data_IF_206353150138
#
_entry.id   IF_206353150138
#
_cell.length_a   1.000
_cell.length_b   1.000
_cell.length_c   1.000
_cell.angle_alpha   90.00
_cell.angle_beta   90.00
_cell.angle_gamma   90.00
#
_symmetry.space_group_name_H-M   'P 1'
#
loop_
_entity.id
_entity.type
_entity.pdbx_description
1 polymer ?
#
# COMPACT_ATOMS: atom_id res chain seq x y z
N UNK A 1 -46.00 -47.97 0.14
CA UNK A 1 -45.34 -49.78 -0.07
C UNK A 1 -43.86 -49.77 0.25
N UNK A 2 -43.62 -50.53 1.63
CA UNK A 2 -42.38 -51.49 1.63
C UNK A 2 -40.82 -50.57 1.48
N UNK A 3 -40.43 -50.67 2.18
CA UNK A 3 -39.40 -51.08 3.70
C UNK A 3 -38.46 -52.22 3.13
N UNK A 4 -37.26 -52.00 4.49
CA UNK A 4 -36.27 -52.91 4.33
C UNK A 4 -34.87 -52.50 3.73
N UNK A 5 -33.98 -52.43 4.08
CA UNK A 5 -33.02 -52.78 5.44
C UNK A 5 -31.94 -53.79 5.56
N UNK A 6 -30.78 -53.12 5.76
CA UNK A 6 -29.52 -53.76 6.33
C UNK A 6 -28.42 -52.75 6.73
N UNK A 7 -28.61 -52.09 7.76
CA UNK A 7 -27.85 -52.38 9.07
C UNK A 7 -26.87 -53.10 9.09
N UNK A 8 -25.53 -52.24 9.60
CA UNK A 8 -24.55 -52.59 10.27
C UNK A 8 -24.53 -51.74 11.00
N UNK A 9 -24.13 -51.76 12.40
CA UNK A 9 -23.98 -50.72 13.90
C UNK A 9 -22.24 -51.21 14.10
N UNK A 10 -21.71 -49.91 14.92
CA UNK A 10 -20.78 -50.12 15.65
C UNK A 10 -19.82 -48.75 15.90
N UNK A 11 -19.66 -48.09 16.75
CA UNK A 11 -19.65 -48.48 17.92
C UNK A 11 -18.72 -47.01 18.32
N UNK A 12 -20.05 -46.57 19.58
CA UNK A 12 -18.83 -45.25 20.03
C UNK A 12 -17.63 -45.27 20.32
N UNK A 13 -17.44 -43.94 20.19
CA UNK A 13 -15.58 -43.84 20.90
C UNK A 13 -15.51 -41.97 20.77
N UNK A 14 -16.81 -41.38 21.91
CA UNK A 14 -16.36 -39.81 22.51
C UNK A 14 -14.81 -39.34 23.14
N UNK A 15 -13.48 -39.40 21.78
CA UNK A 15 -12.78 -38.75 22.39
C UNK A 15 -12.04 -37.47 21.94
N UNK A 16 -12.66 -36.70 23.10
CA UNK A 16 -12.71 -35.07 23.09
C UNK A 16 -11.40 -34.88 23.52
N UNK A 17 -10.14 -34.55 22.38
CA UNK A 17 -8.77 -34.30 22.58
C UNK A 17 -8.51 -32.53 23.27
N UNK A 18 -8.50 -32.80 24.61
CA UNK A 18 -8.07 -31.34 25.01
C UNK A 18 -6.73 -31.39 25.05
N UNK A 19 -6.30 -31.24 24.32
CA UNK A 19 -4.76 -30.70 23.72
C UNK A 19 -4.27 -29.41 24.94
N UNK A 20 -4.11 -29.78 26.27
CA UNK A 20 -3.47 -28.76 27.04
C UNK A 20 -1.78 -28.63 27.33
N UNK A 21 -1.35 -28.21 26.65
CA UNK A 21 0.09 -28.06 26.22
C UNK A 21 0.82 -27.11 27.70
N UNK A 22 0.94 -27.54 28.45
CA UNK A 22 1.53 -27.24 29.70
C UNK A 22 2.58 -26.20 29.88
N UNK A 23 3.53 -25.22 29.61
CA UNK A 23 4.38 -24.17 29.63
C UNK A 23 4.96 -24.33 30.47
N UNK A 24 5.80 -25.29 30.54
CA UNK A 24 6.99 -25.74 31.61
C UNK A 24 8.48 -24.91 31.84
N UNK A 25 8.42 -24.28 32.66
CA UNK A 25 9.49 -22.63 32.56
C UNK A 25 10.61 -23.81 33.56
N UNK A 26 11.69 -24.42 33.04
CA UNK A 26 13.11 -24.43 33.65
C UNK A 26 14.60 -24.02 33.21
N UNK A 27 15.56 -23.46 33.04
CA UNK A 27 16.94 -23.56 32.46
C UNK A 27 17.10 -21.38 31.94
N UNK A 28 17.71 -21.15 32.57
CA UNK A 28 18.37 -19.50 32.57
C UNK A 28 19.63 -20.22 32.17
N UNK A 29 20.14 -19.89 30.90
CA UNK A 29 21.28 -20.50 30.50
C UNK A 29 21.80 -19.35 30.13
N UNK A 30 22.70 -19.71 31.50
CA UNK A 30 23.75 -18.53 31.97
C UNK A 30 24.91 -18.84 30.93
N UNK A 31 25.29 -17.36 29.84
CA UNK A 31 26.28 -17.42 29.16
C UNK A 31 27.56 -16.78 30.06
N UNK A 32 28.44 -17.63 30.32
CA UNK A 32 29.91 -17.59 30.57
C UNK A 32 30.15 -15.76 30.14
N UNK A 33 30.71 -14.81 30.79
CA UNK A 33 30.63 -13.74 30.33
C UNK A 33 32.80 -13.84 30.41
N UNK A 34 33.20 -12.96 29.01
CA UNK A 34 34.64 -12.36 29.08
C UNK A 34 34.19 -11.24 29.69
N UNK A 35 34.05 -10.90 30.40
CA UNK A 35 34.17 -9.73 31.62
C UNK A 35 35.57 -9.06 32.00
N UNK A 36 36.41 -8.35 31.65
CA UNK A 36 37.21 -7.59 32.63
C UNK A 36 38.15 -7.38 31.40
N UNK A 37 38.13 -6.24 30.60
CA UNK A 37 39.17 -5.23 30.75
C UNK A 37 38.53 -3.79 30.52
N UNK A 38 38.14 -3.30 32.09
CA UNK A 38 38.72 -1.83 31.99
C UNK A 38 37.61 -0.36 31.45
N UNK A 39 36.17 -0.34 32.18
CA UNK A 39 35.79 0.39 31.69
C UNK A 39 36.38 2.11 31.71
N UNK A 40 36.56 2.56 30.95
CA UNK A 40 36.80 4.24 31.46
C UNK A 40 35.35 5.16 30.91
N UNK A 41 35.03 6.05 32.04
CA UNK A 41 33.83 6.18 32.39
C UNK A 41 32.96 6.73 31.25
N UNK A 42 31.61 7.40 31.17
CA UNK A 42 30.57 7.74 30.75
C UNK A 42 31.09 9.15 30.35
N UNK A 43 32.04 9.50 29.80
CA UNK A 43 31.89 10.38 28.62
C UNK A 43 31.06 10.45 28.19
N UNK A 44 30.64 11.90 28.01
CA UNK A 44 29.06 12.19 27.20
C UNK A 44 29.05 11.80 25.76
N UNK A 45 28.32 10.88 25.75
CA UNK A 45 27.78 10.31 24.52
C UNK A 45 27.25 11.54 23.74
N UNK A 46 28.34 11.87 22.96
CA UNK A 46 28.05 13.12 21.92
C UNK A 46 26.65 12.41 21.11
N UNK A 47 25.26 12.68 21.62
CA UNK A 47 24.66 11.85 20.61
C UNK A 47 24.31 12.46 19.56
N UNK A 48 24.07 11.35 18.68
CA UNK A 48 24.39 11.86 17.00
C UNK A 48 23.60 12.64 16.77
N UNK A 49 23.69 13.80 16.03
CA UNK A 49 23.01 15.06 15.07
C UNK A 49 21.67 13.95 14.95
N UNK A 50 20.84 14.98 15.04
CA UNK A 50 19.61 14.29 14.04
C UNK A 50 19.79 14.08 13.08
N UNK A 51 19.92 12.76 12.17
CA UNK A 51 20.11 12.38 10.86
C UNK A 51 18.71 13.51 10.02
N UNK A 52 19.60 14.49 9.48
CA UNK A 52 18.67 15.57 8.89
C UNK A 52 18.05 14.70 7.88
N UNK A 53 16.43 14.71 7.55
CA UNK A 53 15.80 14.06 6.42
C UNK A 53 16.25 14.27 5.07
N UNK A 54 16.32 12.87 4.50
CA UNK A 54 16.80 12.98 2.83
C UNK A 54 15.58 13.88 2.25
N UNK A 55 15.99 14.17 1.31
CA UNK A 55 14.96 14.84 0.50
C UNK A 55 13.92 13.68 0.12
N UNK A 56 14.26 12.83 -0.12
CA UNK A 56 13.32 11.49 -0.74
C UNK A 56 12.16 11.46 0.66
N UNK A 57 12.97 11.25 1.63
CA UNK A 57 12.46 10.99 2.65
C UNK A 57 11.13 11.96 3.30
N UNK A 58 11.60 13.31 3.01
CA UNK A 58 10.45 14.14 2.91
C UNK A 58 8.94 14.13 1.75
N UNK A 59 9.75 13.86 0.56
CA UNK A 59 8.38 13.58 -0.37
C UNK A 59 7.57 12.44 -0.26
N UNK A 60 7.97 11.53 0.54
CA UNK A 60 7.37 10.13 0.70
C UNK A 60 6.36 10.74 2.07
N UNK A 61 6.72 11.75 2.81
CA UNK A 61 5.92 12.40 4.35
C UNK A 61 5.08 12.83 3.87
N UNK A 62 5.42 13.76 2.91
CA UNK A 62 4.49 15.07 2.19
C UNK A 62 3.53 13.80 1.24
N UNK A 63 3.45 12.72 0.52
CA UNK A 63 2.53 12.53 0.19
C UNK A 63 1.92 11.46 1.08
N UNK A 64 2.49 10.96 2.07
CA UNK A 64 1.38 10.41 3.22
C UNK A 64 0.69 11.46 3.58
N UNK A 65 1.20 12.30 4.02
CA UNK A 65 0.08 13.04 4.48
C UNK A 65 -0.95 13.60 3.86
N UNK A 66 -0.83 13.99 2.70
CA UNK A 66 -2.02 14.18 1.26
C UNK A 66 -2.77 13.01 1.43
N UNK A 67 -2.40 12.07 1.52
CA UNK A 67 -3.22 11.21 1.08
C UNK A 67 -3.88 10.94 2.53
N UNK A 68 -3.75 11.12 3.71
CA UNK A 68 -4.47 10.83 4.92
C UNK A 68 -5.20 12.25 5.00
N UNK A 69 -4.94 13.67 4.28
CA UNK A 69 -6.09 14.56 4.50
C UNK A 69 -6.68 14.40 3.65
N UNK A 70 -6.77 13.58 2.37
CA UNK A 70 -7.95 13.67 1.26
C UNK A 70 -9.08 12.38 2.13
N UNK A 71 -8.16 11.64 2.52
CA UNK A 71 -8.84 10.43 3.44
C UNK A 71 -9.92 10.98 4.44
N UNK A 72 -9.10 11.95 5.05
CA UNK A 72 -10.05 12.21 6.79
C UNK A 72 -11.31 13.45 6.12
N UNK A 73 -11.30 14.12 4.90
CA UNK A 73 -12.35 14.97 4.27
C UNK A 73 -13.34 14.23 3.61
N UNK A 74 -13.03 12.57 3.57
CA UNK A 74 -13.71 11.76 2.95
C UNK A 74 -13.55 11.76 1.70
N UNK A 75 -12.56 12.01 1.00
CA UNK A 75 -11.99 11.34 -0.18
C UNK A 75 -12.15 9.41 -0.25
N UNK A 76 -12.65 8.98 -1.16
CA UNK A 76 -12.12 7.91 -2.06
C UNK A 76 -10.93 6.92 -1.94
N UNK A 77 -10.45 5.81 -1.47
CA UNK A 77 -9.76 5.28 -1.32
C UNK A 77 -9.59 4.01 -2.30
N UNK A 78 -8.54 3.98 -3.26
CA UNK A 78 -8.58 2.61 -4.36
C UNK A 78 -7.36 2.07 -4.03
N UNK A 79 -7.67 0.43 -4.38
CA UNK A 79 -6.24 0.22 -4.12
C UNK A 79 -5.61 -0.04 -6.08
N UNK A 80 -4.11 0.54 -5.88
CA UNK A 80 -3.99 0.07 -7.36
C UNK A 80 -3.23 -0.90 -7.76
N UNK A 81 -3.59 -1.42 -8.97
CA UNK A 81 -2.76 -2.25 -9.53
C UNK A 81 -2.11 -2.30 -10.81
N UNK A 82 -1.38 -3.31 -11.25
CA UNK A 82 -0.29 -2.85 -12.66
C UNK A 82 -0.22 -4.53 -13.16
N UNK A 83 -0.39 -4.25 -14.48
CA UNK A 83 -0.30 -5.93 -15.14
C UNK A 83 0.64 -4.86 -16.40
N UNK A 84 1.51 -6.23 -17.10
CA UNK A 84 1.89 -6.08 -18.51
C UNK A 84 0.77 -5.85 -19.12
N UNK A 85 1.09 -5.09 -20.15
CA UNK A 85 0.14 -5.25 -21.49
C UNK A 85 -0.50 -6.40 -22.18
N UNK A 86 -1.72 -6.56 -22.56
CA UNK A 86 -2.31 -8.00 -23.18
C UNK A 86 -2.21 -9.37 -22.42
N UNK A 87 -1.64 -8.83 -20.29
CA UNK A 87 -1.74 -9.81 -19.89
C UNK A 87 -3.13 -10.04 -19.19
N UNK A 88 -3.38 -11.48 -18.73
CA UNK A 88 -4.95 -11.85 -18.37
C UNK A 88 -4.79 -11.47 -16.70
N UNK A 89 -6.84 -11.36 -16.96
CA UNK A 89 -6.98 -10.71 -16.05
C UNK A 89 -7.06 -10.99 -14.60
N UNK A 90 -6.35 -12.23 -14.56
CA UNK A 90 -5.55 -12.59 -13.20
C UNK A 90 -4.41 -12.45 -12.75
N UNK A 91 -3.55 -11.58 -13.44
CA UNK A 91 -2.11 -11.00 -13.68
C UNK A 91 -1.89 -9.71 -13.23
N UNK A 92 -2.61 -9.18 -11.92
CA UNK A 92 -2.87 -7.98 -11.60
C UNK A 92 -1.86 -8.08 -10.33
N UNK A 93 -0.39 -7.00 -10.23
CA UNK A 93 0.27 -6.66 -9.32
C UNK A 93 -0.02 -5.48 -8.20
N UNK A 94 -0.17 -6.11 -6.76
CA UNK A 94 -0.45 -4.76 -6.37
C UNK A 94 0.80 -3.78 -6.48
N UNK A 95 0.10 -2.46 -6.69
CA UNK A 95 1.25 -1.36 -6.60
C UNK A 95 1.06 -0.39 -4.97
N UNK A 96 0.14 -0.13 -4.81
CA UNK A 96 -0.18 0.57 -3.56
C UNK A 96 -1.48 0.83 -3.51
N UNK A 97 -2.25 2.47 -3.07
CA UNK A 97 -3.59 3.01 -2.75
C UNK A 97 -3.57 4.38 -2.89
N UNK A 98 -4.73 5.17 -3.59
CA UNK A 98 -4.13 6.24 -3.78
C UNK A 98 -5.65 6.62 -3.11
N UNK A 99 -5.81 8.14 -2.54
CA UNK A 99 -7.03 8.70 -1.95
C UNK A 99 -7.15 10.04 -3.10
N UNK A 100 -8.68 9.77 -3.37
CA UNK A 100 -9.19 10.87 -4.60
C UNK A 100 -9.95 12.02 -3.73
N UNK A 101 -10.07 13.19 -4.03
CA UNK A 101 -11.15 13.84 -3.45
C UNK A 101 -12.87 13.37 -4.40
N UNK A 102 -13.76 13.87 -4.06
CA UNK A 102 -14.99 13.63 -4.15
C UNK A 102 -15.65 14.51 -5.43
N UNK A 103 -15.34 13.94 -6.59
CA UNK A 103 -15.55 14.74 -7.44
C UNK A 103 -14.86 14.51 -8.43
N UNK A 104 -13.30 14.02 -8.18
CA UNK A 104 -12.10 13.80 -9.19
C UNK A 104 -12.17 11.91 -9.53
N UNK A 105 -11.74 12.12 -10.83
CA UNK A 105 -11.55 10.75 -11.85
C UNK A 105 -9.85 10.07 -11.12
N UNK A 106 -10.46 8.84 -10.40
CA UNK A 106 -9.20 8.01 -10.37
C UNK A 106 -8.18 7.83 -11.11
N UNK A 107 -9.08 7.14 -12.40
CA UNK A 107 -8.01 7.52 -13.93
C UNK A 107 -7.11 8.90 -14.12
N UNK A 108 -7.17 9.54 -13.92
CA UNK A 108 -6.76 11.00 -14.17
C UNK A 108 -5.85 10.92 -12.80
N UNK A 109 -5.58 10.30 -11.32
CA UNK A 109 -5.01 10.71 -10.34
C UNK A 109 -3.66 9.47 -10.56
N UNK A 110 -4.06 8.28 -10.65
CA UNK A 110 -3.06 7.43 -11.59
C UNK A 110 -1.82 7.76 -12.89
N UNK A 111 -2.84 8.65 -13.24
CA UNK A 111 -1.88 8.91 -15.14
C UNK A 111 -0.65 10.52 -14.39
N UNK A 112 -1.19 11.19 -13.36
CA UNK A 112 -0.61 12.14 -13.19
C UNK A 112 0.68 11.76 -12.08
N UNK A 113 0.51 10.70 -11.64
CA UNK A 113 1.62 9.94 -10.75
C UNK A 113 2.08 8.51 -11.02
N UNK A 114 2.27 8.09 -13.07
CA UNK A 114 2.34 7.11 -13.57
C UNK A 114 3.94 6.70 -13.37
N UNK A 115 4.77 7.31 -13.18
CA UNK A 115 6.50 7.58 -12.86
C UNK A 115 6.64 7.15 -11.83
N UNK A 116 6.21 7.44 -10.85
CA UNK A 116 6.07 7.24 -9.19
C UNK A 116 5.58 5.58 -9.24
N UNK A 117 4.70 5.52 -9.71
CA UNK A 117 3.54 4.22 -9.52
C UNK A 117 4.91 3.02 -10.53
N UNK A 118 5.01 3.22 -11.46
CA UNK A 118 5.87 2.39 -12.22
C UNK A 118 7.52 2.18 -11.73
N UNK A 119 8.30 3.19 -11.00
CA UNK A 119 9.67 2.99 -10.35
C UNK A 119 9.41 2.20 -8.92
N UNK A 120 8.28 2.53 -8.35
CA UNK A 120 7.95 1.84 -7.01
C UNK A 120 7.66 -0.11 -7.40
N UNK A 121 6.97 -0.31 -8.70
CA UNK A 121 6.54 -1.97 -9.26
C UNK A 121 7.55 -2.65 -9.29
N UNK A 122 8.79 -1.31 -10.01
CA UNK A 122 10.06 -2.28 -10.69
C UNK A 122 10.72 -2.31 -9.46
N UNK A 123 11.02 -1.65 -8.28
CA UNK A 123 11.34 -1.72 -6.77
C UNK A 123 11.22 -3.05 -6.42
N UNK A 124 9.70 -3.44 -6.22
CA UNK A 124 9.41 -4.64 -5.43
C UNK A 124 9.01 -5.78 -6.51
N UNK A 125 9.08 -5.53 -8.09
CA UNK A 125 9.28 -6.75 -8.54
C UNK A 125 9.46 -6.58 -9.75
N UNK A 126 10.76 -7.05 -9.96
CA UNK A 126 12.25 -6.52 -10.75
C UNK A 126 11.91 -7.71 -12.00
N UNK A 127 11.26 -8.31 -11.89
CA UNK A 127 10.70 -8.83 -13.09
C UNK A 127 10.06 -8.31 -14.19
N UNK A 128 9.48 -7.18 -13.73
CA UNK A 128 8.42 -6.29 -14.80
C UNK A 128 9.55 -5.37 -15.21
N UNK A 129 10.68 -4.97 -15.24
CA UNK A 129 11.42 -3.74 -15.66
C UNK A 129 11.99 -4.25 -16.89
N UNK A 130 11.90 -3.16 -17.62
CA UNK A 130 11.39 -3.10 -19.25
C UNK A 130 10.54 -3.28 -19.49
N UNK A 131 9.31 -3.27 -18.98
CA UNK A 131 7.79 -3.55 -19.64
C UNK A 131 7.11 -2.24 -18.88
N UNK A 132 7.86 -1.27 -18.77
CA UNK A 132 7.72 -0.11 -17.78
C UNK A 132 6.41 0.47 -19.08
N UNK A 133 6.85 0.64 -20.02
CA UNK A 133 6.18 1.53 -21.37
C UNK A 133 4.66 0.74 -21.39
N UNK A 134 4.49 -0.37 -21.31
CA UNK A 134 3.63 -0.85 -21.80
C UNK A 134 2.83 -1.94 -20.70
N UNK A 135 2.94 -0.95 -19.44
CA UNK A 135 1.91 -1.18 -18.19
C UNK A 135 0.50 -0.71 -18.39
N UNK A 136 -0.26 -1.78 -18.04
CA UNK A 136 -1.56 -1.15 -17.79
C UNK A 136 -1.94 -1.20 -16.17
N UNK A 137 -2.82 0.14 -16.16
CA UNK A 137 -3.26 0.29 -14.72
C UNK A 137 -4.52 0.21 -14.49
N UNK A 138 -4.72 -0.71 -13.35
CA UNK A 138 -5.73 -1.33 -12.68
C UNK A 138 -6.41 -0.76 -11.01
N UNK A 139 -7.65 -0.43 -11.24
CA UNK A 139 -7.94 -0.07 -9.63
C UNK A 139 -9.88 -0.56 -8.93
N UNK A 140 -9.72 -0.76 -7.68
CA UNK A 140 -10.50 -1.21 -7.24
C UNK A 140 -11.16 0.02 -6.10
N UNK A 141 -11.77 0.21 -5.26
CA UNK A 141 -12.19 0.63 -4.27
C UNK A 141 -11.50 -0.11 -3.09
N UNK A 142 -10.86 0.35 -2.10
CA UNK A 142 -10.37 -0.22 -0.94
C UNK A 142 -11.47 -0.84 0.14
N UNK A 143 -12.36 0.21 0.01
CA UNK A 143 -13.97 -0.51 0.74
C UNK A 143 -14.51 -1.97 0.44
N UNK A 144 -13.51 -2.04 -0.96
CA UNK A 144 -14.63 -3.34 -1.60
C UNK A 144 -13.64 -4.28 -2.53
N UNK A 145 -12.63 -4.90 -1.28
CA UNK A 145 -11.62 -5.28 -2.08
C UNK A 145 -11.47 -6.27 -3.01
N UNK A 146 -12.77 -7.40 -2.86
CA UNK A 146 -13.59 -7.85 -3.83
C UNK A 146 -14.08 -7.92 -5.18
N UNK A 147 -14.11 -6.63 -5.20
CA UNK A 147 -14.49 -6.25 -6.50
C UNK A 147 -13.73 -6.47 -7.57
N UNK A 148 -14.16 -6.58 -9.11
CA UNK A 148 -12.96 -6.80 -10.27
C UNK A 148 -12.00 -5.55 -10.19
N UNK A 149 -11.29 -5.71 -10.70
CA UNK A 149 -9.96 -4.72 -10.83
C UNK A 149 -10.64 -4.00 -12.13
N UNK A 150 -10.82 -2.75 -12.43
CA UNK A 150 -11.43 -2.37 -13.31
C UNK A 150 -10.31 -1.01 -14.32
N UNK A 151 -9.86 -1.25 -15.57
CA UNK A 151 -8.66 -0.64 -16.04
C UNK A 151 -8.99 0.55 -16.18
N UNK A 152 -7.96 0.98 -15.86
CA UNK A 152 -7.91 2.73 -16.01
C UNK A 152 -7.57 3.01 -17.51
N UNK A 153 -8.17 3.51 -18.18
CA UNK A 153 -8.54 4.41 -19.22
C UNK A 153 -7.80 6.03 -19.50
N UNK A 154 -6.67 6.39 -19.92
CA UNK A 154 -6.53 7.83 -20.19
C UNK A 154 -7.52 7.98 -21.25
N UNK A 155 -8.59 9.16 -20.30
CA UNK A 155 -9.46 9.87 -20.79
C UNK A 155 -9.06 11.10 -21.44
N UNK A 156 -8.71 11.21 -22.65
CA UNK A 156 -8.00 12.15 -23.56
C UNK A 156 -9.02 13.75 -23.47
N UNK A 157 -9.87 13.81 -22.40
CA UNK A 157 -10.64 14.89 -22.43
C UNK A 157 -10.75 15.11 -20.56
N UNK A 158 -10.31 16.17 -20.92
CA UNK A 158 -9.90 17.08 -19.51
C UNK A 158 -11.57 18.04 -20.05
N UNK A 159 -12.39 17.66 -20.22
CA UNK A 159 -14.17 18.60 -20.21
C UNK A 159 -14.79 17.45 -18.44
N UNK A 160 -14.61 18.32 -17.55
CA UNK A 160 -15.00 18.07 -16.30
C UNK A 160 -14.28 19.13 -15.01
N UNK A 161 -15.18 19.36 -14.26
CA UNK A 161 -14.36 20.91 -13.58
C UNK A 161 -13.28 20.86 -13.15
N UNK A 162 -12.15 21.30 -13.48
CA UNK A 162 -10.95 21.81 -13.23
C UNK A 162 -9.53 20.73 -12.61
N UNK A 163 -9.78 19.63 -13.25
CA UNK A 163 -8.52 18.61 -12.48
C UNK A 163 -7.33 18.41 -12.56
N UNK A 164 -6.97 19.67 -13.31
CA UNK A 164 -5.72 20.21 -13.45
C UNK A 164 -5.27 21.27 -11.93
N UNK A 165 -6.05 21.60 -11.16
CA UNK A 165 -5.83 22.69 -9.98
C UNK A 165 -6.05 22.07 -9.11
N UNK A 166 -6.58 21.00 -9.22
CA UNK A 166 -6.35 19.74 -7.58
C UNK A 166 -5.05 19.33 -7.52
N UNK A 167 -5.15 18.37 -8.77
CA UNK A 167 -3.38 17.56 -9.33
C UNK A 167 -2.44 18.84 -8.69
N UNK A 168 -2.13 19.97 -9.50
CA UNK A 168 -1.49 21.08 -9.21
C UNK A 168 -1.51 21.36 -7.26
N UNK A 169 -2.50 21.04 -6.73
CA UNK A 169 -2.63 21.29 -5.09
C UNK A 169 -1.86 20.58 -4.39
N UNK A 170 -2.00 19.12 -4.96
CA UNK A 170 -1.88 17.89 -4.11
C UNK A 170 0.09 17.36 -4.61
N UNK A 171 0.60 18.08 -5.61
CA UNK A 171 1.64 17.18 -6.58
C UNK A 171 2.58 18.80 -6.59
N UNK A 172 1.99 20.03 -5.97
CA UNK A 172 2.79 21.04 -6.03
C UNK A 172 3.79 20.86 -4.37
N UNK A 173 4.87 20.83 -4.43
CA UNK A 173 5.44 21.41 -2.97
C UNK A 173 5.13 23.04 -2.42
N UNK A 174 4.77 23.76 -3.78
CA UNK A 174 4.21 25.10 -3.45
C UNK A 174 3.30 25.57 -3.52
N UNK A 175 2.56 26.41 -2.44
CA UNK A 175 1.06 26.29 -2.35
C UNK A 175 0.77 27.28 -3.24
N UNK A 176 0.57 26.49 -4.99
CA UNK A 176 -0.54 27.21 -5.90
C UNK A 176 -1.84 28.01 -5.89
N UNK A 177 -2.53 28.11 -4.51
CA UNK A 177 -3.97 28.84 -4.25
C UNK A 177 -3.41 30.33 -4.49
N UNK A 178 -2.53 30.88 -4.41
CA UNK A 178 -2.57 32.23 -4.54
C UNK A 178 -1.90 32.76 -5.81
N UNK A 179 -1.62 31.84 -7.07
CA UNK A 179 -1.05 32.61 -8.38
C UNK A 179 -2.89 32.98 -9.13
N UNK A 180 -2.97 34.29 -9.39
CA UNK A 180 -4.00 34.78 -10.16
C UNK A 180 -4.53 33.75 -11.31
N UNK A 181 -5.38 33.94 -12.38
CA UNK A 181 -5.13 33.48 -13.40
C UNK A 181 -4.97 34.24 -14.82
N UNK A 182 -4.11 33.67 -15.12
CA UNK A 182 -4.00 34.57 -16.89
C UNK A 182 -4.92 35.62 -17.51
N UNK A 183 -5.37 36.79 -17.75
CA UNK A 183 -6.34 37.50 -18.28
C UNK A 183 -6.28 36.60 -19.51
N UNK A 184 -7.97 36.56 -20.16
CA UNK A 184 -8.07 35.78 -21.01
C UNK A 184 -8.44 36.70 -21.85
N UNK A 185 -7.18 36.78 -23.46
CA UNK A 185 -8.06 37.39 -24.80
C UNK A 185 -8.43 36.46 -25.26
#
# INVERSE_FOLDING_TARGET
MKLSLLFVAAAACVCSITSAFVVRPAGTVSRTGNALFMAKGFGESKKPAPKVKTDGQKDREAKASKYDEIAATGGQEYNIYVRQFGGDDKSWFPSGSIAVPRGAQVSDAIFANEQGIKEGIVRTYPKLKGSEAEMEFGYNLKVYPDDPVEVAKKTGKIAGPSIGNWISNVLSPVDASKVPPPPSN
#
